data_IF_609980080245
#
_entry.id   IF_609980080245
#
_cell.length_a   1.000
_cell.length_b   1.000
_cell.length_c   1.000
_cell.angle_alpha   90.00
_cell.angle_beta   90.00
_cell.angle_gamma   90.00
#
_symmetry.space_group_name_H-M   'P 1'
#
loop_
_entity.id
_entity.type
_entity.pdbx_description
1 polymer ?
#
# COMPACT_ATOMS: atom_id res chain seq x y z
N UNK A 1 0.91 19.70 -10.53
CA UNK A 1 1.47 20.92 -11.23
C UNK A 1 0.22 21.49 -12.81
N UNK A 2 -0.36 20.55 -13.02
CA UNK A 2 -1.47 20.65 -14.06
C UNK A 2 -2.61 20.92 -13.29
N UNK A 3 -3.26 20.14 -12.28
CA UNK A 3 -4.24 20.32 -11.58
C UNK A 3 -4.07 21.68 -10.97
N UNK A 4 -3.16 22.29 -10.01
CA UNK A 4 -3.08 23.64 -9.23
C UNK A 4 -3.09 24.29 -10.48
N UNK A 5 -2.74 24.73 -11.62
CA UNK A 5 -3.01 26.01 -12.45
C UNK A 5 -4.32 25.38 -13.04
N UNK A 6 -5.06 23.96 -13.57
CA UNK A 6 -6.09 24.46 -13.97
C UNK A 6 -7.47 25.08 -12.72
N UNK A 7 -6.68 24.93 -11.48
CA UNK A 7 -7.96 25.57 -10.65
C UNK A 7 -7.28 26.70 -10.46
N UNK A 8 -6.26 27.26 -10.53
CA UNK A 8 -5.98 28.94 -10.46
C UNK A 8 -6.15 30.08 -11.64
N UNK A 9 -5.36 29.61 -12.86
CA UNK A 9 -5.84 29.75 -14.18
C UNK A 9 -7.14 30.53 -14.19
N UNK A 10 -8.23 30.20 -14.27
CA UNK A 10 -9.25 31.14 -14.72
C UNK A 10 -9.74 32.66 -13.62
N UNK A 11 -8.77 32.28 -12.35
CA UNK A 11 -8.46 33.57 -11.32
C UNK A 11 -7.50 34.84 -11.69
N UNK A 12 -6.33 33.94 -12.66
CA UNK A 12 -5.14 34.90 -12.56
C UNK A 12 -6.29 36.26 -13.28
N UNK A 13 -5.61 37.42 -12.93
CA UNK A 13 -6.04 39.05 -13.28
C UNK A 13 -7.35 39.09 -13.12
N UNK A 14 -8.24 38.24 -12.28
CA UNK A 14 -9.16 38.49 -11.41
C UNK A 14 -9.22 38.85 -10.37
N UNK A 15 -8.53 38.17 -9.45
CA UNK A 15 -8.45 38.63 -7.89
C UNK A 15 -6.72 38.81 -8.09
N UNK A 16 -7.04 39.87 -6.30
CA UNK A 16 -5.05 39.95 -6.27
C UNK A 16 -4.60 38.98 -6.21
N UNK A 17 -3.15 39.19 -6.73
CA UNK A 17 -1.63 38.52 -6.77
C UNK A 17 -1.66 37.70 -5.11
N UNK A 18 -1.92 38.33 -3.85
CA UNK A 18 -1.79 37.78 -2.75
C UNK A 18 -2.52 36.46 -2.65
N UNK A 19 -4.50 36.67 -3.48
CA UNK A 19 -5.31 35.92 -3.46
C UNK A 19 -4.68 34.71 -3.83
N UNK A 20 -3.99 35.02 -5.40
CA UNK A 20 -3.85 33.76 -6.16
C UNK A 20 -2.71 33.05 -5.16
N UNK A 21 -1.44 33.74 -4.37
CA UNK A 21 -0.34 32.89 -3.92
C UNK A 21 -0.92 32.02 -2.69
N UNK A 22 -1.91 32.66 -2.28
CA UNK A 22 -2.59 32.27 -1.06
C UNK A 22 -3.31 30.80 -1.80
N UNK A 23 -3.84 30.67 -2.71
CA UNK A 23 -4.54 29.33 -3.60
C UNK A 23 -3.56 28.47 -3.77
N UNK A 24 -2.01 29.28 -4.55
CA UNK A 24 -1.40 28.39 -4.87
C UNK A 24 -0.59 27.38 -3.53
N UNK A 25 -0.95 27.81 -2.48
CA UNK A 25 -0.01 27.62 -1.34
C UNK A 25 -0.76 25.97 -0.98
N UNK A 26 -2.11 26.76 -0.50
CA UNK A 26 -3.22 25.60 -0.04
C UNK A 26 -3.09 24.56 -1.10
N UNK A 27 -3.25 24.34 -2.40
CA UNK A 27 -3.13 23.92 -3.18
C UNK A 27 -1.57 23.11 -3.52
N UNK A 28 -0.70 23.20 -2.81
CA UNK A 28 0.44 22.86 -2.76
C UNK A 28 0.48 21.67 -1.35
N UNK A 29 -0.61 21.05 -0.78
CA UNK A 29 -0.94 19.99 0.43
C UNK A 29 -0.84 18.64 -0.37
N UNK A 30 -0.39 17.89 0.55
CA UNK A 30 -0.41 16.26 -0.27
C UNK A 30 -1.48 15.97 -0.17
N UNK A 31 -2.77 16.56 0.14
CA UNK A 31 -4.54 16.58 -0.36
C UNK A 31 -4.57 16.55 -1.56
N UNK A 32 -4.27 17.74 -2.30
CA UNK A 32 -4.16 17.75 -3.74
C UNK A 32 -3.35 17.28 -5.17
N UNK A 33 -2.27 16.35 -4.41
CA UNK A 33 -1.67 15.45 -4.81
C UNK A 33 -2.96 14.48 -5.04
N UNK A 34 -3.13 13.33 -4.14
CA UNK A 34 -4.56 12.74 -4.05
C UNK A 34 -5.81 13.23 -4.83
N UNK A 35 -6.41 13.84 -4.35
CA UNK A 35 -7.30 15.21 -5.27
C UNK A 35 -6.88 14.75 -7.02
N UNK A 36 -5.53 15.02 -7.40
CA UNK A 36 -5.63 15.06 -8.61
C UNK A 36 -5.66 13.82 -9.42
N UNK A 37 -4.93 12.84 -8.24
CA UNK A 37 -4.62 11.93 -8.65
C UNK A 37 -6.10 10.90 -8.82
N UNK A 38 -6.96 11.15 -8.20
CA UNK A 38 -8.34 10.58 -8.28
C UNK A 38 -9.29 11.24 -9.44
N UNK A 39 -9.19 12.29 -9.79
CA UNK A 39 -9.57 13.30 -10.89
C UNK A 39 -8.97 12.53 -11.96
N UNK A 40 -8.20 12.07 -12.31
CA UNK A 40 -7.00 11.26 -13.36
C UNK A 40 -8.10 9.73 -13.35
N UNK A 41 -8.12 9.05 -12.10
CA UNK A 41 -8.56 7.92 -11.95
C UNK A 41 -10.23 7.71 -12.41
N UNK A 42 -10.67 8.81 -11.96
CA UNK A 42 -11.69 9.04 -12.57
C UNK A 42 -12.14 9.15 -13.70
N UNK A 43 -11.52 9.76 -14.19
CA UNK A 43 -11.85 10.37 -16.30
C UNK A 43 -11.66 8.65 -16.62
N UNK A 44 -10.34 7.68 -15.95
CA UNK A 44 -10.72 6.04 -16.80
C UNK A 44 -12.22 6.02 -16.44
N UNK A 45 -12.64 6.02 -15.51
CA UNK A 45 -14.09 5.05 -15.10
C UNK A 45 -15.59 5.76 -15.78
N UNK A 46 -15.16 7.12 -15.84
CA UNK A 46 -16.15 7.66 -16.49
C UNK A 46 -16.20 8.02 -18.30
N UNK A 47 -14.85 8.75 -18.19
CA UNK A 47 -15.07 8.69 -19.97
C UNK A 47 -15.75 7.87 -20.97
N UNK A 48 -16.78 8.25 -21.67
CA UNK A 48 -17.37 7.22 -22.70
C UNK A 48 -16.56 6.79 -23.89
N UNK A 49 -15.84 7.39 -24.51
CA UNK A 49 -14.43 7.49 -25.18
C UNK A 49 -13.74 6.28 -25.10
N UNK A 50 -13.26 6.28 -23.57
CA UNK A 50 -12.38 4.84 -23.54
C UNK A 50 -13.00 3.63 -23.18
N UNK A 51 -14.67 3.70 -22.33
CA UNK A 51 -15.47 2.45 -22.87
C UNK A 51 -15.66 1.76 -24.17
N UNK A 52 -15.63 2.60 -25.18
CA UNK A 52 -16.05 2.25 -27.00
C UNK A 52 -14.90 1.77 -27.08
N UNK A 53 -13.73 2.24 -26.26
CA UNK A 53 -11.92 2.50 -26.78
C UNK A 53 -11.60 0.36 -26.12
N UNK A 54 -11.84 0.16 -24.89
CA UNK A 54 -11.51 -0.73 -24.24
C UNK A 54 -12.29 -2.06 -23.82
N UNK A 55 -12.18 -3.22 -23.58
CA UNK A 55 -12.88 -4.26 -23.06
C UNK A 55 -13.26 -4.40 -21.60
N UNK A 56 -12.08 -3.88 -21.24
CA UNK A 56 -11.59 -4.18 -19.96
C UNK A 56 -10.03 -3.13 -19.67
N UNK A 57 -10.65 -2.26 -18.57
CA UNK A 57 -9.64 -1.07 -17.75
C UNK A 57 -9.21 -2.29 -16.37
N UNK A 58 -7.79 -2.47 -16.21
CA UNK A 58 -7.21 -2.56 -15.28
C UNK A 58 -6.20 -1.42 -14.16
N UNK A 59 -6.49 -1.47 -13.20
CA UNK A 59 -6.11 -0.53 -12.68
C UNK A 59 -4.72 -1.16 -11.40
N UNK A 60 -3.64 -1.00 -11.54
CA UNK A 60 -2.56 -1.56 -10.89
C UNK A 60 -2.50 -0.13 -9.93
N UNK A 61 -2.47 -0.63 -8.48
CA UNK A 61 -2.90 0.42 -7.75
C UNK A 61 -1.30 0.23 -6.87
N UNK A 62 -0.97 1.79 -5.99
CA UNK A 62 -0.19 1.53 -4.79
C UNK A 62 -0.37 0.59 -3.77
N UNK A 63 0.41 1.07 -2.55
CA UNK A 63 -0.40 0.36 -1.71
C UNK A 63 -0.95 0.54 -0.89
N UNK A 64 -2.17 -0.69 -0.59
CA UNK A 64 -3.37 -0.76 0.29
C UNK A 64 -3.50 1.00 0.79
N UNK A 65 -3.12 1.59 1.68
CA UNK A 65 -3.19 2.31 2.43
C UNK A 65 -3.46 3.80 1.68
N UNK A 66 -2.77 4.15 0.56
CA UNK A 66 -3.08 5.33 -0.47
C UNK A 66 -3.97 5.47 -1.40
N UNK A 67 -4.10 3.77 -1.82
CA UNK A 67 -5.62 3.51 -2.77
C UNK A 67 -6.59 3.54 -1.66
N UNK A 68 -6.96 3.11 -1.16
CA UNK A 68 -8.08 2.96 0.33
C UNK A 68 -8.62 4.72 0.61
N UNK A 69 -7.66 5.55 0.67
CA UNK A 69 -7.84 7.26 1.03
C UNK A 69 -8.00 7.95 -0.51
N UNK A 70 -7.22 7.33 -1.36
CA UNK A 70 -8.12 7.96 -2.62
C UNK A 70 -9.32 7.21 -3.85
N UNK A 71 -10.32 5.86 -2.69
CA UNK A 71 -11.23 5.83 -2.93
C UNK A 71 -12.43 6.32 -2.09
N UNK A 72 -11.97 6.73 -0.89
CA UNK A 72 -12.42 7.15 0.17
C UNK A 72 -13.20 8.85 0.01
N UNK A 73 -11.53 9.47 -0.97
CA UNK A 73 -11.80 10.78 -0.87
C UNK A 73 -13.15 11.08 -1.47
N UNK A 74 -14.07 10.77 -2.46
CA UNK A 74 -15.30 11.21 -3.26
C UNK A 74 -16.64 10.81 -2.29
N UNK A 75 -16.92 10.09 -1.28
CA UNK A 75 -17.93 10.09 -0.09
C UNK A 75 -17.52 11.01 0.72
N UNK A 76 -16.00 11.24 1.05
CA UNK A 76 -15.71 12.28 1.94
C UNK A 76 -16.14 13.97 1.45
N UNK A 77 -15.40 14.17 0.17
CA UNK A 77 -15.76 14.92 -0.52
C UNK A 77 -17.74 15.57 -0.95
N UNK A 78 -18.62 14.39 -1.05
CA UNK A 78 -20.08 14.30 -1.42
C UNK A 78 -20.63 15.14 -0.23
N UNK A 79 -20.10 14.29 1.01
CA UNK A 79 -20.68 15.06 2.26
C UNK A 79 -20.29 16.34 2.61
N UNK A 80 -19.13 16.49 2.71
CA UNK A 80 -18.77 17.93 2.64
C UNK A 80 -18.85 18.85 2.08
N UNK A 81 -19.30 19.04 0.67
CA UNK A 81 -19.88 19.61 -0.20
C UNK A 81 -21.30 19.89 0.15
N UNK A 82 -21.93 19.19 0.88
CA UNK A 82 -23.32 19.11 1.20
C UNK A 82 -23.81 19.65 2.34
N UNK A 83 -22.60 19.41 3.50
CA UNK A 83 -22.63 19.88 4.62
C UNK A 83 -22.52 21.52 5.10
N UNK A 84 -21.90 21.77 4.12
CA UNK A 84 -21.05 23.19 3.75
C UNK A 84 -21.85 24.42 2.70
N UNK A 85 -22.90 24.57 3.75
CA UNK A 85 -23.85 25.41 3.40
C UNK A 85 -23.26 27.14 3.54
N UNK A 86 -22.25 27.24 4.46
CA UNK A 86 -21.62 28.40 4.65
C UNK A 86 -19.79 28.84 4.18
N UNK A 87 -20.03 29.21 2.32
CA UNK A 87 -18.79 29.47 1.92
C UNK A 87 -17.84 29.84 2.25
N UNK A 88 -17.13 29.16 2.97
CA UNK A 88 -15.53 29.58 3.46
C UNK A 88 -14.43 28.19 3.55
N UNK A 89 -14.72 27.54 2.77
CA UNK A 89 -13.97 26.21 2.68
C UNK A 89 -12.54 26.63 2.25
N UNK A 90 -11.23 25.98 3.07
CA UNK A 90 -9.98 26.23 2.52
C UNK A 90 -9.49 26.04 1.13
N UNK A 91 -10.15 26.17 -0.09
CA UNK A 91 -10.51 25.50 -0.92
C UNK A 91 -11.03 26.42 -2.61
N UNK A 92 -11.78 27.48 -1.72
CA UNK A 92 -12.11 28.90 -2.92
C UNK A 92 -13.06 28.54 -3.03
N UNK A 93 -13.89 29.44 -4.13
CA UNK A 93 -15.09 29.50 -4.55
C UNK A 93 -15.28 27.81 -5.52
N UNK A 94 -15.89 27.36 -4.79
CA UNK A 94 -16.37 26.16 -5.96
C UNK A 94 -17.45 26.00 -6.42
N UNK A 95 -17.32 26.77 -7.52
CA UNK A 95 -18.02 26.06 -8.85
C UNK A 95 -17.98 25.32 -9.69
N UNK A 96 -16.28 24.99 -9.71
CA UNK A 96 -16.10 23.52 -10.47
C UNK A 96 -16.05 22.33 -9.64
N UNK A 97 -16.24 22.69 -8.37
CA UNK A 97 -16.60 21.11 -7.60
C UNK A 97 -17.94 20.56 -7.95
N UNK A 98 -19.05 21.95 -8.15
CA UNK A 98 -20.68 21.18 -8.52
C UNK A 98 -20.37 20.36 -9.93
N UNK A 99 -19.71 20.59 -10.48
CA UNK A 99 -19.42 20.15 -11.80
C UNK A 99 -18.52 18.49 -11.94
N UNK A 100 -17.72 18.30 -11.03
CA UNK A 100 -17.22 17.27 -10.75
C UNK A 100 -17.84 16.43 -9.41
N UNK A 101 -18.85 16.94 -9.06
CA UNK A 101 -19.27 15.71 -8.44
C UNK A 101 -20.57 14.62 -8.68
N UNK A 102 -21.02 14.85 -9.88
CA UNK A 102 -21.51 14.11 -10.59
C UNK A 102 -20.59 13.77 -11.26
N UNK A 103 -19.30 13.40 -11.34
CA UNK A 103 -18.29 12.60 -12.21
C UNK A 103 -18.05 11.45 -11.46
N UNK A 104 -17.93 12.04 -9.62
CA UNK A 104 -16.85 11.33 -8.31
C UNK A 104 -18.42 10.50 -7.88
N UNK A 105 -19.86 11.12 -7.83
CA UNK A 105 -20.71 9.65 -7.64
C UNK A 105 -20.98 8.61 -9.06
N UNK A 106 -20.64 9.09 -10.05
CA UNK A 106 -20.72 7.74 -11.08
C UNK A 106 -19.54 6.76 -10.89
N UNK A 107 -18.17 7.64 -10.65
CA UNK A 107 -17.42 6.67 -10.57
C UNK A 107 -17.17 5.99 -8.95
N UNK A 108 -18.01 6.22 -8.15
CA UNK A 108 -18.24 5.44 -7.09
C UNK A 108 -19.11 4.42 -7.10
N UNK A 109 -20.13 4.99 -7.96
CA UNK A 109 -21.39 4.13 -8.05
C UNK A 109 -20.59 2.73 -9.41
N UNK A 110 -19.98 3.41 -9.79
CA UNK A 110 -19.70 2.02 -10.98
C UNK A 110 -18.45 0.90 -10.04
N UNK A 111 -17.65 1.97 -9.31
CA UNK A 111 -16.95 1.39 -8.62
C UNK A 111 -17.78 0.28 -7.30
N UNK A 112 -18.56 0.28 -7.06
CA UNK A 112 -20.29 -0.44 -5.90
C UNK A 112 -20.42 -1.25 -6.92
N UNK A 113 -20.53 -0.94 -8.35
CA UNK A 113 -21.62 -1.73 -9.32
C UNK A 113 -20.65 -3.54 -9.25
N UNK A 114 -21.34 -4.57 -8.67
CA UNK A 114 -20.14 -5.64 -8.93
C UNK A 114 -20.42 -6.55 -10.42
N UNK A 115 -21.45 -5.84 -11.42
CA UNK A 115 -21.40 -6.25 -12.64
C UNK A 115 -20.28 -5.39 -13.63
N UNK A 116 -20.00 -4.16 -13.09
CA UNK A 116 -18.86 -3.42 -13.77
C UNK A 116 -17.37 -3.71 -13.35
N UNK A 117 -17.23 -3.78 -11.81
CA UNK A 117 -16.26 -3.85 -11.20
C UNK A 117 -15.94 -5.00 -10.26
N UNK A 118 -14.92 -5.64 -10.48
CA UNK A 118 -14.13 -6.50 -9.93
C UNK A 118 -12.65 -6.11 -8.79
N UNK A 119 -12.65 -5.99 -7.27
CA UNK A 119 -11.24 -5.55 -6.58
C UNK A 119 -10.97 -7.11 -6.31
N UNK A 120 -9.81 -7.12 -6.97
CA UNK A 120 -8.51 -8.15 -6.76
C UNK A 120 -7.35 -8.31 -5.79
N UNK A 121 -7.89 -8.64 -4.50
CA UNK A 121 -7.35 -8.58 -3.35
C UNK A 121 -5.97 -9.56 -3.63
N UNK A 122 -4.73 -9.54 -3.37
CA UNK A 122 -2.95 -9.72 -3.24
C UNK A 122 -2.95 -9.96 -2.38
N UNK A 123 -2.57 -11.53 -1.60
CA UNK A 123 -1.83 -11.47 -0.51
C UNK A 123 -0.81 -12.79 -0.83
N UNK A 124 0.69 -12.17 -0.18
CA UNK A 124 1.17 -13.96 0.12
C UNK A 124 0.30 -14.56 1.50
N UNK A 125 0.86 -15.84 1.14
CA UNK A 125 0.28 -17.10 2.55
C UNK A 125 0.94 -16.98 3.70
N UNK A 126 0.62 -15.37 4.17
CA UNK A 126 2.23 -15.24 5.78
C UNK A 126 0.48 -14.68 6.15
N UNK A 127 0.82 -14.85 7.94
CA UNK A 127 -0.24 -13.76 8.23
C UNK A 127 -0.22 -12.69 8.19
N UNK A 128 1.04 -11.60 8.39
CA UNK A 128 0.43 -10.22 8.12
C UNK A 128 -0.03 -9.91 6.85
N UNK A 129 0.35 -10.15 5.46
CA UNK A 129 -0.12 -10.17 4.58
C UNK A 129 -1.72 -10.46 4.32
N UNK A 130 -2.82 -11.43 5.22
CA UNK A 130 -3.90 -11.76 5.11
C UNK A 130 -3.96 -10.66 5.43
N UNK A 131 -3.57 -10.45 7.42
CA UNK A 131 -4.41 -9.39 7.88
C UNK A 131 -4.92 -8.08 7.06
N UNK A 132 -3.67 -7.55 6.39
CA UNK A 132 -3.83 -6.49 6.02
C UNK A 132 -4.79 -6.28 4.58
N UNK A 133 -4.80 -7.67 3.87
CA UNK A 133 -5.98 -7.96 2.56
C UNK A 133 -7.22 -8.04 3.66
N UNK A 134 -7.13 -8.20 4.98
CA UNK A 134 -8.91 -8.53 5.65
C UNK A 134 -8.88 -6.87 6.55
N UNK A 135 -8.21 -6.65 6.29
CA UNK A 135 -8.90 -4.73 6.63
C UNK A 135 -9.13 -4.29 5.57
N UNK A 136 -8.17 -4.42 4.41
CA UNK A 136 -8.41 -3.50 3.05
C UNK A 136 -9.77 -4.19 2.63
N UNK A 137 -10.36 -5.20 2.71
CA UNK A 137 -11.84 -6.26 2.47
C UNK A 137 -12.63 -5.39 3.48
N UNK A 138 -12.24 -5.16 4.38
CA UNK A 138 -13.54 -4.40 5.30
C UNK A 138 -13.95 -3.27 5.19
N UNK A 139 -12.64 -1.87 5.04
CA UNK A 139 -12.84 -1.12 4.58
C UNK A 139 -13.30 -0.79 3.26
N UNK A 140 -13.26 -1.32 2.04
CA UNK A 140 -14.09 -1.55 0.79
C UNK A 140 -15.16 -1.58 0.69
N UNK A 141 -15.67 -2.85 1.59
CA UNK A 141 -16.81 -3.01 1.98
C UNK A 141 -17.59 -1.44 2.14
N UNK A 142 -17.47 -0.96 3.37
CA UNK A 142 -17.56 0.07 3.75
C UNK A 142 -18.39 1.19 2.72
N UNK A 143 -17.55 0.87 1.81
CA UNK A 143 -17.34 2.02 0.64
C UNK A 143 -18.78 1.47 -0.05
N UNK A 144 -19.20 0.19 -0.52
CA UNK A 144 -19.73 -0.47 -1.13
C UNK A 144 -19.24 -1.50 -2.11
N UNK A 145 -18.05 -1.33 -1.76
CA UNK A 145 -17.22 -2.47 -3.21
C UNK A 145 -17.16 -3.79 -2.23
N UNK A 146 -18.10 -4.45 -2.66
CA UNK A 146 -18.08 -5.90 -2.42
C UNK A 146 -18.05 -6.85 -3.32
N UNK A 147 -17.84 -6.39 -4.12
CA UNK A 147 -17.17 -7.77 -5.39
C UNK A 147 -16.12 -7.74 -5.75
N UNK A 148 -15.50 -8.82 -4.18
CA UNK A 148 -14.10 -9.25 -3.95
C UNK A 148 -13.42 -10.32 -4.23
N UNK A 149 -12.43 -10.61 -4.63
CA UNK A 149 -11.63 -11.89 -5.16
C UNK A 149 -10.30 -11.90 -4.31
N UNK A 150 -9.70 -12.99 -4.06
CA UNK A 150 -8.56 -12.95 -3.39
C UNK A 150 -7.96 -13.61 -3.90
N UNK A 151 -6.39 -13.35 -4.11
CA UNK A 151 -5.41 -14.05 -4.96
C UNK A 151 -4.25 -14.37 -3.68
N UNK A 152 -4.15 -15.23 -3.45
CA UNK A 152 -2.70 -16.00 -2.46
C UNK A 152 -2.01 -15.84 -3.63
N UNK A 153 -0.82 -15.50 -3.68
CA UNK A 153 0.38 -15.17 -4.53
C UNK A 153 1.67 -15.55 -3.82
N UNK A 154 2.32 -16.46 -4.34
CA UNK A 154 3.71 -17.54 -3.88
C UNK A 154 3.94 -18.30 -2.80
N UNK A 155 2.17 -19.28 -3.37
CA UNK A 155 2.50 -20.61 -2.36
C UNK A 155 3.65 -21.50 -2.91
N UNK A 156 4.15 -22.32 -1.97
CA UNK A 156 5.05 -22.81 -1.87
C UNK A 156 4.62 -24.22 -2.28
N UNK A 157 4.57 -24.67 -3.44
CA UNK A 157 4.14 -26.47 -4.14
C UNK A 157 5.21 -27.66 -4.08
N UNK A 158 6.32 -27.29 -3.27
CA UNK A 158 7.45 -28.09 -3.34
C UNK A 158 8.40 -28.00 -2.10
N UNK A 159 8.60 -29.17 -1.77
CA UNK A 159 9.55 -29.03 0.03
C UNK A 159 9.90 -29.81 0.04
N UNK A 160 11.41 -30.10 -0.51
CA UNK A 160 12.04 -31.09 -0.34
C UNK A 160 13.66 -30.96 0.31
N UNK A 161 13.36 -30.02 1.25
CA UNK A 161 14.75 -29.92 2.01
C UNK A 161 13.96 -29.07 3.33
N UNK A 162 14.67 -28.92 4.44
CA UNK A 162 14.57 -28.92 6.10
C UNK A 162 14.08 -27.24 5.75
N UNK A 163 14.07 -26.04 5.00
CA UNK A 163 13.85 -24.46 4.99
C UNK A 163 12.44 -24.64 4.40
N UNK A 164 12.58 -25.54 2.60
CA UNK A 164 11.10 -24.81 2.29
C UNK A 164 10.35 -25.92 3.13
N UNK A 165 10.58 -27.16 3.59
CA UNK A 165 9.46 -27.49 4.59
C UNK A 165 8.93 -26.97 5.59
N UNK A 166 10.38 -26.00 6.37
CA UNK A 166 9.36 -25.00 7.52
C UNK A 166 8.73 -23.86 6.78
N UNK A 167 9.17 -23.35 5.86
CA UNK A 167 7.87 -22.68 4.92
C UNK A 167 6.85 -23.01 4.79
N UNK A 168 6.93 -24.16 3.70
CA UNK A 168 5.60 -24.71 3.67
C UNK A 168 4.95 -25.10 5.00
N UNK A 169 4.92 -25.18 5.59
CA UNK A 169 4.40 -25.34 7.14
C UNK A 169 3.74 -24.36 7.70
N UNK A 170 4.74 -23.57 7.76
CA UNK A 170 4.20 -22.20 8.45
C UNK A 170 3.22 -20.98 6.83
N UNK A 171 3.48 -21.40 5.92
CA UNK A 171 2.51 -21.08 4.92
C UNK A 171 0.80 -21.45 4.85
N UNK A 172 0.60 -22.88 5.19
CA UNK A 172 -0.37 -23.89 5.96
C UNK A 172 -0.97 -23.65 6.83
N UNK A 173 -0.04 -23.15 8.09
CA UNK A 173 -0.55 -22.44 9.34
C UNK A 173 -1.33 -21.10 9.18
N UNK A 174 -0.55 -20.27 8.55
CA UNK A 174 -0.94 -18.99 8.19
C UNK A 174 -2.47 -18.68 7.78
N UNK A 175 -2.57 -19.57 6.69
CA UNK A 175 -4.69 -20.31 5.81
C UNK A 175 -4.79 -20.66 6.25
N UNK A 176 -4.41 -21.90 7.37
CA UNK A 176 -5.79 -22.61 8.44
C UNK A 176 -5.91 -21.57 9.28
N UNK A 177 -5.26 -20.28 9.27
CA UNK A 177 -5.85 -19.07 10.46
C UNK A 177 -6.15 -17.95 9.59
N UNK A 178 -6.40 -18.41 8.61
CA UNK A 178 -7.07 -17.03 7.61
C UNK A 178 -8.19 -16.07 8.14
N UNK A 179 -8.13 -15.14 8.31
CA UNK A 179 -9.50 -14.39 9.00
C UNK A 179 -10.26 -14.27 8.53
N UNK A 180 -11.49 -14.00 8.74
CA UNK A 180 -12.77 -14.88 8.44
C UNK A 180 -13.33 -13.61 8.00
N UNK A 181 -13.24 -12.31 7.38
CA UNK A 181 -13.50 -11.36 6.75
C UNK A 181 -12.94 -11.37 5.10
N UNK A 182 -12.36 -12.21 5.05
CA UNK A 182 -11.61 -12.83 3.57
C UNK A 182 -11.71 -14.37 2.75
N UNK A 183 -12.18 -15.12 4.26
CA UNK A 183 -11.93 -16.91 4.14
C UNK A 183 -13.40 -16.94 2.88
N UNK A 184 -14.48 -16.41 2.97
CA UNK A 184 -15.34 -16.90 2.45
C UNK A 184 -15.16 -16.43 0.76
N UNK A 185 -14.62 -15.38 0.49
CA UNK A 185 -14.16 -14.96 -0.71
C UNK A 185 -13.43 -15.59 -1.68
N UNK A 186 -13.98 -15.96 -3.12
CA UNK A 186 -13.19 -16.64 -4.18
C UNK A 186 -12.27 -16.24 -4.16
N UNK A 187 -11.11 -17.52 -3.71
CA UNK A 187 -9.85 -17.93 -3.70
C UNK A 187 -9.07 -18.08 -4.83
N UNK A 188 -8.27 -17.57 -5.30
CA UNK A 188 -7.47 -18.35 -6.31
C UNK A 188 -5.87 -18.24 -5.73
N UNK A 189 -4.84 -19.44 -6.06
CA UNK A 189 -3.99 -19.88 -5.67
C UNK A 189 -2.91 -19.75 -6.70
N UNK A 190 -1.88 -19.08 -6.93
CA UNK A 190 -0.74 -19.04 -7.48
C UNK A 190 0.59 -19.55 -7.19
N UNK A 191 1.43 -20.59 -7.50
CA UNK A 191 2.44 -21.17 -6.97
C UNK A 191 3.94 -19.84 -6.75
N UNK A 192 4.27 -20.25 -5.96
CA UNK A 192 5.88 -19.23 -6.19
C UNK A 192 6.77 -20.04 -7.52
N UNK A 193 7.11 -19.25 -8.21
CA UNK A 193 7.48 -19.60 -9.19
C UNK A 193 9.31 -19.52 -9.15
N UNK A 194 9.93 -20.37 -9.63
CA UNK A 194 11.34 -20.41 -9.74
C UNK A 194 12.20 -19.47 -10.77
N UNK A 195 11.79 -18.52 -11.18
CA UNK A 195 12.22 -17.81 -12.62
C UNK A 195 11.65 -16.33 -12.16
N UNK A 196 12.17 -15.04 -12.35
CA UNK A 196 11.82 -14.28 -12.54
C UNK A 196 10.66 -13.78 -13.59
N UNK A 197 9.67 -12.78 -13.28
CA UNK A 197 8.80 -11.96 -14.42
C UNK A 197 9.63 -11.13 -14.92
N UNK A 198 10.54 -10.98 -15.42
CA UNK A 198 11.05 -9.82 -16.26
C UNK A 198 10.97 -9.68 -17.11
N UNK A 199 10.30 -10.93 -17.89
CA UNK A 199 10.31 -10.73 -19.63
C UNK A 199 8.52 -10.90 -20.08
N UNK A 200 8.14 -10.77 -21.43
CA UNK A 200 7.07 -10.99 -21.82
C UNK A 200 6.94 -12.27 -21.80
N UNK A 201 7.78 -13.48 -22.15
CA UNK A 201 7.32 -14.97 -22.28
C UNK A 201 7.64 -14.95 -20.46
N UNK A 202 7.88 -14.62 -19.61
CA UNK A 202 8.13 -15.51 -18.52
C UNK A 202 6.70 -14.33 -18.04
N UNK A 203 6.31 -14.04 -17.99
CA UNK A 203 4.68 -13.46 -17.88
C UNK A 203 4.02 -14.48 -18.92
N UNK A 204 3.68 -14.42 -19.78
CA UNK A 204 3.36 -15.52 -20.78
C UNK A 204 3.15 -16.79 -20.07
N UNK A 205 4.19 -16.98 -19.73
CA UNK A 205 4.44 -18.52 -18.63
C UNK A 205 3.52 -18.91 -17.60
N UNK A 206 3.36 -17.37 -16.83
CA UNK A 206 2.25 -17.09 -16.11
C UNK A 206 1.21 -17.88 -16.27
N UNK A 207 0.50 -17.83 -17.36
CA UNK A 207 -1.06 -18.10 -17.81
C UNK A 207 -0.75 -19.46 -18.14
N UNK A 208 0.25 -20.24 -18.81
CA UNK A 208 0.14 -21.29 -19.11
C UNK A 208 0.99 -22.79 -18.12
N UNK A 209 0.41 -23.54 -18.12
CA UNK A 209 0.62 -24.71 -16.86
C UNK A 209 2.30 -24.94 -16.73
N UNK A 210 2.48 -25.61 -15.91
CA UNK A 210 4.22 -25.06 -14.76
C UNK A 210 5.11 -25.64 -16.03
N UNK A 211 5.70 -24.72 -16.19
CA UNK A 211 7.60 -25.37 -16.53
C UNK A 211 8.12 -25.64 -15.58
N UNK A 212 8.28 -26.93 -15.55
CA UNK A 212 9.59 -26.65 -14.15
C UNK A 212 10.93 -26.28 -14.65
N UNK A 213 11.29 -25.48 -13.66
CA UNK A 213 12.56 -24.77 -14.23
C UNK A 213 13.59 -25.18 -12.89
N UNK A 214 14.33 -26.03 -13.73
CA UNK A 214 15.49 -26.60 -13.08
C UNK A 214 17.06 -25.16 -13.10
N UNK A 215 17.38 -24.75 -11.81
CA UNK A 215 18.17 -23.92 -11.89
C UNK A 215 19.91 -24.70 -11.67
N UNK A 216 20.36 -24.77 -12.68
CA UNK A 216 21.77 -25.23 -12.40
C UNK A 216 22.89 -24.12 -11.88
N UNK A 217 22.01 -23.33 -10.89
CA UNK A 217 23.08 -22.17 -10.07
C UNK A 217 23.15 -22.72 -8.54
N UNK A 218 24.48 -23.55 -8.56
CA UNK A 218 24.83 -23.45 -7.60
C UNK A 218 25.35 -22.68 -6.53
N UNK A 219 24.49 -21.71 -5.41
CA UNK A 219 24.53 -20.85 -5.09
C UNK A 219 25.04 -21.43 -3.20
N UNK A 220 26.98 -21.02 -3.21
CA UNK A 220 27.68 -21.13 -2.13
C UNK A 220 27.07 -20.74 -1.18
N UNK A 221 25.80 -20.54 -0.31
CA UNK A 221 25.57 -19.96 0.85
C UNK A 221 26.84 -19.70 1.99
N UNK A 222 27.79 -20.50 2.01
CA UNK A 222 28.76 -20.67 3.26
C UNK A 222 29.68 -19.86 2.94
N UNK A 223 29.55 -18.78 2.26
CA UNK A 223 30.83 -17.93 2.36
C UNK A 223 29.97 -16.19 2.60
N UNK A 224 28.55 -16.00 2.97
CA UNK A 224 27.59 -15.26 3.15
C UNK A 224 27.67 -14.63 4.70
N UNK A 225 28.03 -13.46 4.56
CA UNK A 225 28.12 -12.57 6.09
C UNK A 225 27.05 -12.87 6.76
N UNK A 226 26.28 -13.28 8.12
CA UNK A 226 25.56 -13.24 8.47
C UNK A 226 25.45 -12.34 9.63
N UNK A 227 24.08 -12.27 9.30
CA UNK A 227 23.10 -10.70 10.62
C UNK A 227 23.68 -10.49 11.50
N UNK A 228 24.22 -11.71 12.66
CA UNK A 228 25.61 -11.50 14.15
C UNK A 228 26.65 -10.95 13.66
N UNK A 229 27.37 -10.95 12.33
CA UNK A 229 28.46 -10.67 12.27
C UNK A 229 27.99 -8.60 11.82
N UNK A 230 27.26 -7.81 11.19
CA UNK A 230 26.63 -6.76 10.73
C UNK A 230 26.62 -6.10 11.86
N UNK A 231 25.64 -6.97 13.34
CA UNK A 231 25.42 -6.64 14.38
C UNK A 231 26.83 -6.02 15.47
N UNK A 232 27.95 -7.16 15.24
CA UNK A 232 28.87 -7.05 16.17
C UNK A 232 29.57 -5.61 15.16
N UNK A 233 29.38 -5.89 13.75
CA UNK A 233 30.55 -4.40 13.30
C UNK A 233 29.76 -3.14 13.20
N UNK A 234 28.70 -3.19 13.45
CA UNK A 234 27.66 -1.79 14.10
C UNK A 234 27.91 -1.76 15.51
N UNK A 235 27.80 -2.87 16.77
CA UNK A 235 28.82 -2.06 17.44
C UNK A 235 30.07 -2.31 17.87
N UNK A 236 31.03 -2.31 17.17
CA UNK A 236 32.47 -2.29 17.10
C UNK A 236 32.85 -0.97 16.91
N UNK A 237 32.12 -0.06 15.60
CA UNK A 237 32.18 0.70 14.98
C UNK A 237 31.03 1.99 15.38
N UNK A 238 30.77 1.55 16.62
CA UNK A 238 29.86 2.61 17.61
C UNK A 238 28.73 3.09 16.68
N UNK A 239 28.20 2.77 15.65
CA UNK A 239 27.22 3.26 14.82
C UNK A 239 25.95 3.47 15.96
N UNK A 240 25.62 5.16 15.61
CA UNK A 240 24.57 5.08 16.98
C UNK A 240 22.83 5.78 16.18
N UNK A 241 22.51 6.03 14.96
CA UNK A 241 22.14 6.01 14.44
C UNK A 241 21.82 5.08 12.53
N UNK A 242 21.19 4.15 12.47
CA UNK A 242 21.01 3.01 11.58
C UNK A 242 19.58 3.30 10.87
N UNK A 243 19.61 3.19 9.70
CA UNK A 243 18.63 3.17 8.77
C UNK A 243 18.35 1.88 7.82
N UNK A 244 17.08 1.31 7.95
CA UNK A 244 17.05 0.36 7.14
C UNK A 244 16.26 0.61 5.70
N UNK A 245 16.51 0.70 4.72
CA UNK A 245 16.04 1.67 3.19
C UNK A 245 15.84 0.38 2.68
N UNK A 246 14.57 -0.09 1.27
CA UNK A 246 14.15 -0.77 0.56
C UNK A 246 12.74 -0.36 0.00
N UNK A 247 12.56 -1.39 -0.70
CA UNK A 247 11.22 -1.82 -1.33
C UNK A 247 10.19 -2.23 -0.66
N UNK A 248 9.26 -2.26 -1.26
CA UNK A 248 7.98 -2.65 -0.01
C UNK A 248 8.42 -4.32 0.07
N UNK A 249 8.12 -4.95 1.50
CA UNK A 249 7.92 -6.49 1.47
C UNK A 249 9.81 -7.37 1.65
N UNK A 250 10.78 -6.19 1.20
CA UNK A 250 12.16 -6.80 1.43
C UNK A 250 12.80 -7.52 2.34
N UNK A 251 12.06 -7.33 3.64
CA UNK A 251 12.30 -7.55 5.15
C UNK A 251 13.03 -6.62 5.86
N UNK A 252 13.02 -5.13 5.64
CA UNK A 252 12.95 -3.91 6.20
C UNK A 252 12.63 -4.21 7.56
N UNK A 253 11.65 -3.97 8.36
CA UNK A 253 10.98 -4.24 9.46
C UNK A 253 12.16 -5.38 10.29
N UNK A 254 11.54 -6.31 9.79
CA UNK A 254 12.54 -7.45 9.95
C UNK A 254 13.83 -7.75 10.17
N UNK A 255 14.62 -7.02 9.81
CA UNK A 255 15.90 -6.27 9.81
C UNK A 255 16.75 -6.13 10.79
N UNK A 256 15.58 -4.74 10.63
CA UNK A 256 15.52 -3.11 11.70
C UNK A 256 15.05 -3.95 13.52
N UNK A 257 14.11 -4.84 13.18
CA UNK A 257 13.81 -5.83 14.64
C UNK A 257 15.09 -6.69 15.04
N UNK A 258 15.38 -7.47 14.05
CA UNK A 258 16.66 -8.05 14.56
C UNK A 258 18.10 -7.56 15.14
N UNK A 259 17.92 -5.98 14.44
CA UNK A 259 19.50 -5.65 14.59
C UNK A 259 19.38 -4.94 15.82
N UNK A 260 17.88 -4.54 16.36
CA UNK A 260 17.87 -3.43 17.47
C UNK A 260 17.97 -4.77 18.78
N UNK A 261 16.85 -5.89 18.52
CA UNK A 261 17.43 -6.99 19.43
C UNK A 261 19.26 -7.32 19.46
N UNK A 262 19.69 -7.66 18.83
CA UNK A 262 21.08 -7.70 18.22
C UNK A 262 21.91 -6.81 19.03
N UNK A 263 21.61 -5.93 19.14
CA UNK A 263 22.32 -4.33 20.16
C UNK A 263 22.30 -4.55 21.47
N UNK A 264 20.25 -4.74 21.51
CA UNK A 264 20.18 -4.92 22.85
C UNK A 264 20.93 -6.03 23.90
N UNK A 265 20.86 -6.76 23.33
CA UNK A 265 21.61 -7.99 23.81
C UNK A 265 23.11 -7.70 23.99
N UNK A 266 23.37 -6.86 23.57
CA UNK A 266 24.83 -6.47 24.06
C UNK A 266 25.10 -5.30 24.98
N UNK A 267 24.21 -5.20 25.32
CA UNK A 267 23.84 -4.08 27.05
C UNK A 267 23.57 -2.82 26.05
N UNK A 268 23.40 -2.56 25.22
CA UNK A 268 22.94 -1.17 24.60
C UNK A 268 21.47 -0.86 24.52
N UNK A 269 21.68 0.59 24.73
CA UNK A 269 19.91 1.22 24.93
C UNK A 269 19.78 1.30 23.43
N UNK A 270 19.25 1.03 22.92
CA UNK A 270 18.33 1.14 21.73
C UNK A 270 16.82 1.42 21.65
N UNK A 271 16.88 2.59 20.81
CA UNK A 271 15.15 2.87 20.61
C UNK A 271 15.19 2.71 19.11
N UNK A 272 14.13 1.72 18.70
CA UNK A 272 13.41 1.17 17.11
C UNK A 272 12.04 2.00 16.83
N UNK A 273 12.33 2.89 16.20
CA UNK A 273 10.92 3.70 15.30
C UNK A 273 10.76 3.08 13.73
N UNK A 274 9.56 3.64 13.55
CA UNK A 274 8.71 3.16 12.32
C UNK A 274 8.24 3.97 11.69
N UNK A 275 8.54 4.36 10.50
CA UNK A 275 7.69 5.57 9.79
C UNK A 275 6.64 5.30 9.19
N UNK A 276 6.80 3.41 9.25
CA UNK A 276 4.97 2.80 8.23
C UNK A 276 4.00 2.87 9.19
N UNK A 277 2.93 3.12 8.60
CA UNK A 277 1.41 3.74 8.80
C UNK A 277 0.90 1.92 9.14
N UNK A 278 1.42 0.96 8.90
CA UNK A 278 0.92 -0.05 8.69
C UNK A 278 1.50 -0.79 10.30
N UNK A 279 2.22 0.03 10.76
CA UNK A 279 2.88 -0.04 12.43
C UNK A 279 3.07 -1.71 12.67
N UNK A 280 3.90 -2.76 11.90
CA UNK A 280 4.11 -4.21 11.66
C UNK A 280 5.24 -4.23 13.05
N UNK A 281 5.73 -3.47 13.84
CA UNK A 281 6.52 -3.72 15.02
C UNK A 281 5.92 -4.28 16.13
N UNK A 282 4.72 -3.75 16.16
CA UNK A 282 3.60 -4.51 17.54
C UNK A 282 3.51 -6.08 17.27
N UNK A 283 3.90 -6.97 18.31
CA UNK A 283 4.29 -8.32 18.41
C UNK A 283 4.82 -9.03 17.27
N UNK A 284 6.26 -8.15 17.13
CA UNK A 284 7.47 -8.91 16.28
C UNK A 284 8.34 -8.59 17.50
N UNK A 285 8.64 -7.67 18.21
CA UNK A 285 9.65 -7.47 19.59
C UNK A 285 9.10 -7.03 20.77
N UNK A 286 9.37 -7.65 21.79
CA UNK A 286 8.43 -6.82 23.06
C UNK A 286 10.00 -5.90 23.33
N UNK A 287 9.51 -4.58 24.33
CA UNK A 287 10.03 -3.58 24.70
C UNK A 287 10.85 -3.55 26.36
N UNK A 288 11.67 -3.37 26.58
CA UNK A 288 12.36 -4.06 28.19
C UNK A 288 12.97 -2.16 28.65
N UNK A 289 13.80 -2.42 29.62
CA UNK A 289 14.94 -1.25 29.76
C UNK A 289 15.84 -0.67 28.97
N UNK A 290 16.26 -1.44 27.88
CA UNK A 290 17.33 -1.34 27.04
C UNK A 290 16.63 -0.76 25.70
N UNK A 291 15.71 -1.92 25.69
CA UNK A 291 14.55 -1.33 24.25
C UNK A 291 13.51 -0.68 23.95
N UNK A 292 13.36 0.45 23.29
CA UNK A 292 11.88 1.02 23.56
C UNK A 292 11.40 1.18 22.39
N UNK A 293 10.32 0.96 22.19
CA UNK A 293 9.92 1.05 20.67
C UNK A 293 9.25 2.55 20.40
N UNK A 294 8.83 3.07 19.05
CA UNK A 294 7.85 4.27 18.97
C UNK A 294 7.42 3.92 17.58
N UNK A 295 6.67 4.78 17.11
CA UNK A 295 5.62 4.55 15.61
C UNK A 295 5.56 6.38 15.38
N UNK A 296 6.04 6.97 14.23
CA UNK A 296 6.06 8.45 13.70
C UNK A 296 4.56 8.24 13.76
N UNK A 297 3.68 8.38 13.80
CA UNK A 297 2.29 8.86 12.99
C UNK A 297 2.67 10.51 12.57
N UNK A 298 2.23 10.11 11.02
CA UNK A 298 2.32 11.88 10.34
C UNK A 298 0.82 12.16 11.24
N UNK A 299 0.11 11.88 10.85
CA UNK A 299 -1.41 13.07 11.08
C UNK A 299 -1.52 13.17 12.83
N UNK A 300 -0.78 12.84 13.94
CA UNK A 300 -0.43 13.61 14.51
C UNK A 300 0.66 14.38 14.88
N UNK A 301 1.44 14.17 14.48
CA UNK A 301 2.83 15.30 13.83
C UNK A 301 2.05 16.31 13.28
N UNK A 302 1.44 16.16 12.28
CA UNK A 302 0.99 17.26 11.46
C UNK A 302 -0.01 18.16 12.62
N UNK A 303 -1.02 17.56 13.27
CA UNK A 303 -1.59 17.94 14.59
C UNK A 303 -1.11 18.97 15.12
N UNK A 304 0.46 18.86 16.11
CA UNK A 304 1.67 19.74 16.44
C UNK A 304 2.07 20.77 16.11
N UNK A 305 1.99 20.96 14.48
CA UNK A 305 2.58 21.87 13.84
C UNK A 305 1.21 23.13 13.15
#
# INVERSE_FOLDING_TARGET
NEYKESVVAPYRGQLPDSVIENMEEQLSGSCTVEIAAFNEFSKFITASDLKDKYDYIIFDTAPTGHTLRMLQLPSAWTNFISESTQGTSCLGQLSGLEEEKETYKFAVNTLADGKLTSLVLVARPEETPLLEANRASAELSELGINNQILIINGLLSAHDDEVSEAFYEKQKESLDKMPEGIKDLETYFIPLRGYNLNSIENLRSLLIEDKEYTSDVDININESTRLKDIVDDLYKNEKKVIFTMGKGGVGKTTLASAIAKGLRDKGQKVHLTTTDPANHLTGMIEEDDLLTISHIDEEEELKKY
#
